data_IF_482254773684
#
_entry.id   IF_482254773684
#
_cell.length_a   1.000
_cell.length_b   1.000
_cell.length_c   1.000
_cell.angle_alpha   90.00
_cell.angle_beta   90.00
_cell.angle_gamma   90.00
#
_symmetry.space_group_name_H-M   'P 1'
#
loop_
_entity.id
_entity.type
_entity.pdbx_description
1 polymer ?
#
# COMPACT_ATOMS: atom_id res chain seq x y z
N UNK A 1 11.49 13.35 58.92
CA UNK A 1 12.67 12.88 57.79
C UNK A 1 11.32 11.65 56.52
N UNK A 2 11.43 12.24 55.19
CA UNK A 2 11.72 11.20 54.26
C UNK A 2 10.16 10.98 53.65
N UNK A 3 9.68 12.40 52.88
CA UNK A 3 9.31 12.03 51.46
C UNK A 3 9.25 10.87 51.00
N UNK A 4 7.21 10.37 50.43
CA UNK A 4 7.55 9.55 49.11
C UNK A 4 7.07 10.36 48.55
N UNK A 5 7.56 10.03 46.93
CA UNK A 5 7.30 10.83 45.94
C UNK A 5 6.07 9.93 45.26
N UNK A 6 5.00 10.86 44.65
CA UNK A 6 4.41 10.31 43.66
C UNK A 6 5.12 9.19 42.46
N UNK A 7 4.25 8.34 42.05
CA UNK A 7 4.27 8.35 40.25
C UNK A 7 2.75 8.06 40.10
N UNK A 8 2.15 9.12 39.50
CA UNK A 8 1.38 9.01 38.16
C UNK A 8 1.93 8.39 36.95
N UNK A 9 1.49 7.23 36.70
CA UNK A 9 2.05 6.64 35.35
C UNK A 9 0.51 7.29 34.66
N UNK A 10 0.97 8.49 34.06
CA UNK A 10 -0.06 8.85 32.97
C UNK A 10 0.50 7.93 31.57
N UNK A 11 -0.61 7.05 31.23
CA UNK A 11 -0.71 5.97 30.33
C UNK A 11 -0.84 7.19 28.89
N UNK A 12 0.52 7.53 28.81
CA UNK A 12 0.59 8.36 26.71
C UNK A 12 -0.25 7.18 26.19
N UNK A 13 -1.19 7.14 26.19
CA UNK A 13 -1.88 6.20 24.59
C UNK A 13 -1.30 7.06 22.91
N UNK A 14 -0.20 6.94 22.54
CA UNK A 14 0.26 7.72 21.83
C UNK A 14 -0.56 6.74 20.42
N UNK A 15 -1.50 8.04 20.38
CA UNK A 15 -2.23 8.02 18.53
C UNK A 15 -1.18 8.11 17.88
N UNK A 16 -0.45 7.16 16.98
CA UNK A 16 0.05 7.27 16.29
C UNK A 16 -0.92 7.34 15.12
N UNK A 17 -1.11 9.05 14.84
CA UNK A 17 -1.62 8.98 13.14
C UNK A 17 -0.45 8.52 12.00
N UNK A 18 -1.20 7.23 11.30
CA UNK A 18 -0.77 6.58 10.20
C UNK A 18 -1.39 7.68 9.09
N UNK A 19 -0.37 8.52 8.73
CA UNK A 19 -0.19 9.38 7.62
C UNK A 19 -0.51 8.35 6.37
N UNK A 20 -1.48 8.09 6.86
CA UNK A 20 -2.38 7.66 5.43
C UNK A 20 -1.86 8.38 3.72
N UNK A 21 -0.65 7.95 3.19
CA UNK A 21 -0.73 8.71 1.65
C UNK A 21 -1.44 7.96 0.67
N UNK A 22 -2.21 8.06 0.19
CA UNK A 22 -3.22 7.87 -0.85
C UNK A 22 -2.54 7.81 -2.52
N UNK A 23 -1.84 6.48 -2.39
CA UNK A 23 -1.89 7.34 -3.91
C UNK A 23 -2.72 6.44 -5.08
N UNK A 24 -2.88 6.80 -6.59
CA UNK A 24 -2.87 6.67 -7.22
C UNK A 24 -2.52 7.08 -8.46
N UNK A 25 -1.94 5.43 -9.55
CA UNK A 25 -0.72 5.64 -10.58
C UNK A 25 -2.14 4.56 -11.25
N UNK A 26 -1.60 5.57 -12.84
CA UNK A 26 -2.61 4.70 -13.99
C UNK A 26 -1.25 4.38 -14.91
N UNK A 27 -1.33 3.67 -16.20
CA UNK A 27 -0.71 3.43 -17.28
C UNK A 27 -0.68 1.86 -18.00
N UNK A 28 -0.51 2.48 -19.23
CA UNK A 28 -1.00 0.70 -20.26
C UNK A 28 -2.23 0.36 -19.84
N UNK A 29 -3.46 0.70 -19.73
CA UNK A 29 -4.56 0.04 -19.36
C UNK A 29 -4.94 -0.63 -18.14
N UNK A 30 -3.81 -0.55 -17.01
CA UNK A 30 -3.45 -0.89 -15.81
C UNK A 30 -3.94 0.61 -14.92
N UNK A 31 -4.39 -0.02 -13.47
CA UNK A 31 -4.22 1.54 -12.95
C UNK A 31 -4.09 0.57 -11.45
N UNK A 32 -3.28 1.54 -10.23
CA UNK A 32 -2.75 0.86 -8.70
C UNK A 32 -3.70 2.00 -8.21
N UNK A 33 -4.26 1.92 -6.83
CA UNK A 33 -4.90 2.86 -5.94
C UNK A 33 -4.54 2.52 -4.69
N UNK A 34 -3.91 3.12 -3.88
CA UNK A 34 -3.88 2.92 -2.45
C UNK A 34 -4.28 3.21 -1.42
N UNK A 35 -5.01 2.99 -0.31
CA UNK A 35 -5.68 3.76 0.66
C UNK A 35 -5.47 3.10 1.73
N UNK A 36 -4.67 3.52 3.22
CA UNK A 36 -4.28 2.97 4.15
C UNK A 36 -3.59 1.36 3.77
N UNK A 37 -4.20 0.41 4.27
CA UNK A 37 -3.80 -0.88 3.87
C UNK A 37 -4.51 -1.70 3.00
N UNK A 38 -6.19 -1.01 2.06
CA UNK A 38 -6.58 -1.49 1.16
C UNK A 38 -5.56 -1.11 -0.08
N UNK A 39 -5.64 -1.99 -1.72
CA UNK A 39 -5.53 -1.14 -2.64
C UNK A 39 -6.53 -1.92 -3.52
N UNK A 40 -6.83 -1.17 -4.85
CA UNK A 40 -7.38 -1.09 -6.02
C UNK A 40 -6.75 -1.53 -6.76
N UNK A 41 -6.61 -2.04 -8.03
CA UNK A 41 -5.52 -2.96 -8.88
C UNK A 41 -6.86 -3.32 -9.90
N UNK A 42 -6.58 -2.17 -11.00
CA UNK A 42 -7.64 -2.99 -12.16
C UNK A 42 -6.61 -2.90 -13.35
N UNK A 43 -7.01 -4.06 -13.94
CA UNK A 43 -6.50 -4.35 -15.79
C UNK A 43 -7.26 -4.16 -16.66
N UNK A 44 -7.22 -4.84 -17.73
CA UNK A 44 -8.13 -4.01 -18.98
C UNK A 44 -9.50 -5.31 -18.84
N UNK A 45 -9.53 -6.17 -17.99
CA UNK A 45 -10.74 -7.21 -18.24
C UNK A 45 -10.96 -7.02 -16.79
N UNK A 46 -10.48 -6.89 -15.37
CA UNK A 46 -10.88 -6.77 -14.15
C UNK A 46 -10.43 -6.23 -13.16
N UNK A 47 -11.51 -5.78 -12.10
CA UNK A 47 -10.74 -5.01 -10.99
C UNK A 47 -11.00 -5.58 -9.78
N UNK A 48 -9.82 -5.38 -8.81
CA UNK A 48 -9.64 -6.36 -7.54
C UNK A 48 -9.33 -5.41 -6.72
N UNK A 49 -10.18 -5.32 -5.59
CA UNK A 49 -9.85 -5.47 -4.32
C UNK A 49 -9.42 -6.19 -3.62
N UNK A 50 -7.96 -5.76 -3.03
CA UNK A 50 -6.81 -6.52 -2.45
C UNK A 50 -5.90 -5.51 -0.89
N UNK A 51 -6.27 -6.30 0.01
CA UNK A 51 -5.29 -5.89 1.08
C UNK A 51 -3.83 -5.89 0.86
N UNK A 52 -3.13 -4.76 1.25
CA UNK A 52 -2.03 -4.49 0.90
C UNK A 52 -0.91 -4.24 1.92
N UNK A 53 0.33 -4.69 1.87
CA UNK A 53 1.53 -4.64 2.67
C UNK A 53 2.42 -3.58 2.38
N UNK A 54 2.45 -2.43 2.89
CA UNK A 54 3.28 -0.99 2.87
C UNK A 54 5.18 -1.70 2.96
N UNK A 55 6.01 -1.56 2.52
CA UNK A 55 7.27 -1.61 3.28
C UNK A 55 8.18 -0.54 2.39
N UNK A 56 8.36 1.02 3.11
CA UNK A 56 8.61 2.05 2.29
C UNK A 56 8.15 2.33 1.07
N UNK A 57 8.57 2.13 -0.08
CA UNK A 57 8.41 2.23 -1.64
C UNK A 57 7.85 0.75 -1.95
N UNK A 58 7.82 0.35 -1.30
CA UNK A 58 7.31 -1.17 -2.32
C UNK A 58 6.15 -1.51 -1.63
N UNK A 59 5.06 -2.19 -2.43
CA UNK A 59 3.42 -2.31 -1.81
C UNK A 59 3.32 -4.05 -2.46
N UNK A 60 2.93 -4.67 -1.60
CA UNK A 60 2.66 -6.17 -1.86
C UNK A 60 1.48 -6.72 -1.32
N UNK A 61 1.13 -7.68 -1.68
CA UNK A 61 -0.27 -8.34 -1.07
C UNK A 61 -0.46 -9.63 -1.94
N UNK A 62 -1.46 -10.39 -1.57
CA UNK A 62 -1.88 -11.84 -2.33
C UNK A 62 -3.47 -11.22 -3.24
N UNK A 63 -2.89 -12.22 -4.41
CA UNK A 63 -4.16 -11.82 -5.50
C UNK A 63 -4.10 -12.63 -5.90
N UNK A 64 -5.27 -13.72 -6.08
CA UNK A 64 -5.78 -14.90 -6.39
C UNK A 64 -7.00 -14.98 -7.18
N UNK A 65 -6.77 -14.16 -8.57
CA UNK A 65 -7.30 -14.52 -9.19
C UNK A 65 -6.96 -14.26 -11.00
N UNK A 66 -7.25 -14.93 -12.20
CA UNK A 66 -7.03 -15.09 -13.14
C UNK A 66 -5.72 -15.83 -13.12
N UNK A 67 -5.59 -16.45 -12.32
CA UNK A 67 -4.14 -17.30 -12.33
C UNK A 67 -3.01 -16.64 -11.80
N UNK A 68 -3.20 -14.83 -11.26
CA UNK A 68 -2.43 -14.51 -10.43
C UNK A 68 -2.47 -15.24 -9.25
N UNK A 69 -1.17 -15.05 -8.69
CA UNK A 69 -0.84 -15.50 -7.20
C UNK A 69 -0.88 -14.10 -6.28
N UNK A 70 -0.28 -13.08 -6.68
CA UNK A 70 -0.16 -12.16 -5.76
C UNK A 70 0.44 -11.04 -6.58
N UNK A 71 0.81 -9.64 -6.15
CA UNK A 71 1.15 -8.30 -6.85
C UNK A 71 2.38 -7.60 -6.14
N UNK A 72 3.23 -7.17 -6.51
CA UNK A 72 4.25 -6.16 -6.28
C UNK A 72 4.02 -4.92 -6.77
N UNK A 73 4.11 -4.01 -6.26
CA UNK A 73 4.18 -2.30 -6.75
C UNK A 73 5.10 -2.22 -5.98
N UNK A 74 6.35 -0.93 -6.86
CA UNK A 74 6.84 -0.30 -6.63
C UNK A 74 7.04 1.14 -7.28
N UNK A 75 7.03 2.28 -5.67
CA UNK A 75 6.85 3.59 -6.30
C UNK A 75 7.78 4.41 -6.10
N UNK A 76 8.35 5.08 -7.16
CA UNK A 76 9.48 5.58 -7.52
C UNK A 76 9.33 7.74 -7.86
N UNK A 77 9.10 8.26 -6.80
CA UNK A 77 8.71 9.34 -7.11
C UNK A 77 7.45 9.50 -7.67
N UNK A 78 7.10 10.39 -9.00
CA UNK A 78 5.88 10.25 -9.61
C UNK A 78 5.41 9.30 -10.56
N UNK A 79 6.40 7.85 -10.41
CA UNK A 79 6.41 6.84 -11.05
C UNK A 79 6.14 5.68 -10.53
N UNK A 80 5.77 4.60 -10.78
CA UNK A 80 5.65 3.42 -10.38
C UNK A 80 5.60 2.04 -11.61
N UNK A 81 5.86 1.08 -10.80
CA UNK A 81 6.12 0.09 -11.61
C UNK A 81 4.98 -1.08 -10.70
N UNK A 82 3.58 -2.16 -11.45
CA UNK A 82 2.90 -2.85 -10.94
C UNK A 82 3.64 -4.68 -12.06
N UNK A 83 3.65 -4.94 -10.76
CA UNK A 83 4.10 -6.33 -11.36
C UNK A 83 2.90 -7.54 -10.56
N UNK A 84 2.51 -7.81 -11.23
CA UNK A 84 0.96 -8.98 -10.96
C UNK A 84 1.71 -10.43 -10.91
N UNK A 85 2.11 -11.40 -10.13
CA UNK A 85 2.63 -12.72 -9.93
C UNK A 85 1.79 -13.58 -10.24
N UNK A 86 2.36 -14.60 -11.33
CA UNK A 86 1.86 -15.73 -11.59
C UNK A 86 1.86 -16.67 -12.39
N UNK A 87 1.66 -18.10 -13.21
CA UNK A 87 2.31 -18.27 -14.43
C UNK A 87 2.48 -17.43 -15.85
N UNK A 88 1.52 -15.91 -15.76
CA UNK A 88 1.24 -15.51 -16.62
C UNK A 88 1.70 -13.72 -16.16
N UNK A 89 3.17 -13.96 -15.50
CA UNK A 89 3.30 -12.71 -15.16
C UNK A 89 3.38 -11.24 -15.70
N UNK A 90 3.02 -10.02 -15.08
CA UNK A 90 3.04 -9.06 -16.08
C UNK A 90 3.73 -8.16 -15.57
N UNK A 91 4.21 -6.95 -15.76
CA UNK A 91 4.72 -5.49 -15.45
C UNK A 91 4.56 -4.43 -16.48
N UNK A 92 3.89 -3.96 -15.44
CA UNK A 92 3.58 -1.89 -15.79
C UNK A 92 3.74 -0.92 -15.43
N UNK A 93 4.33 -0.28 -16.43
CA UNK A 93 5.38 1.25 -15.66
C UNK A 93 3.86 2.29 -16.15
N UNK A 94 3.36 3.20 -14.73
CA UNK A 94 2.51 4.27 -14.26
C UNK A 94 3.17 5.10 -14.25
N UNK A 95 1.91 5.94 -14.40
CA UNK A 95 2.63 7.28 -13.51
C UNK A 95 1.58 7.56 -12.63
N UNK A 96 2.14 8.06 -11.33
CA UNK A 96 1.38 8.76 -9.84
C UNK A 96 1.09 9.53 -9.47
N UNK A 97 0.09 10.09 -9.11
CA UNK A 97 -0.88 11.05 -8.07
C UNK A 97 -0.49 10.53 -6.68
N UNK A 98 0.44 11.43 -5.87
CA UNK A 98 0.50 11.17 -4.30
C UNK A 98 0.11 12.59 -3.28
N UNK A 99 -1.25 11.80 -2.98
CA UNK A 99 -1.69 12.90 -2.00
C UNK A 99 -1.43 12.47 -0.80
N UNK A 100 -0.68 13.14 -0.38
CA UNK A 100 -0.57 13.38 1.61
C UNK A 100 -1.19 14.56 2.11
#
# INVERSE_FOLDING_TARGET
MKLVKLFIISLITSFAFANSTNISCQGEGYSFSVHENKAVIKTLESTYDVSVKQSGANYTGVLKAEGYLGFRFILKGKEGELKLVGPKSVTKKMKCSIIK
#
